data_IF_765898265741
#
_entry.id   IF_765898265741
#
_cell.length_a   1.000
_cell.length_b   1.000
_cell.length_c   1.000
_cell.angle_alpha   90.00
_cell.angle_beta   90.00
_cell.angle_gamma   90.00
#
_symmetry.space_group_name_H-M   'P 1'
#
loop_
_entity.id
_entity.type
_entity.pdbx_description
1 polymer ?
#
# COMPACT_ATOMS: atom_id res chain seq x y z
N UNK A 1 -17.39 -0.93 25.29
CA UNK A 1 -17.13 -1.79 24.14
C UNK A 1 -17.39 -1.56 22.67
N UNK A 2 -18.67 -2.19 22.02
CA UNK A 2 -18.93 -2.16 20.89
C UNK A 2 -19.18 -0.87 20.30
N UNK A 3 -19.89 0.00 20.78
CA UNK A 3 -20.09 1.35 20.94
C UNK A 3 -18.48 1.96 20.94
N UNK A 4 -17.21 1.31 21.08
CA UNK A 4 -16.04 2.08 21.28
C UNK A 4 -15.60 1.96 19.71
N UNK A 5 -15.80 0.51 19.30
CA UNK A 5 -15.13 -0.38 17.98
C UNK A 5 -16.15 0.47 16.99
N UNK A 6 -17.49 0.80 16.98
CA UNK A 6 -17.88 1.29 16.35
C UNK A 6 -17.66 2.60 15.95
N UNK A 7 -17.35 3.38 16.68
CA UNK A 7 -16.93 4.80 16.90
C UNK A 7 -15.38 5.19 16.36
N UNK A 8 -14.80 4.07 16.60
CA UNK A 8 -13.16 3.97 16.19
C UNK A 8 -13.11 3.47 14.24
N UNK A 9 -13.71 2.62 14.08
CA UNK A 9 -13.92 1.84 13.07
C UNK A 9 -14.83 1.65 11.92
N UNK A 10 -16.10 2.21 12.78
CA UNK A 10 -17.45 1.88 12.05
C UNK A 10 -17.34 4.10 11.73
N UNK A 11 -18.66 4.35 10.58
CA UNK A 11 -19.21 5.38 10.49
C UNK A 11 -20.50 5.68 10.74
N UNK A 12 -21.04 6.67 12.26
CA UNK A 12 -21.96 7.18 12.39
C UNK A 12 -22.96 7.67 11.36
N UNK A 13 -24.33 7.38 11.33
CA UNK A 13 -25.06 7.64 10.19
C UNK A 13 -26.36 7.69 11.14
N UNK A 14 -27.84 8.76 10.79
CA UNK A 14 -28.80 8.64 11.11
C UNK A 14 -29.96 8.72 10.06
N UNK A 15 -30.70 8.02 10.66
CA UNK A 15 -31.78 7.53 9.22
C UNK A 15 -33.36 7.69 10.31
N UNK A 16 -34.01 8.05 9.85
CA UNK A 16 -35.36 8.36 10.81
C UNK A 16 -35.68 8.51 12.22
N UNK A 17 -34.48 9.98 12.51
CA UNK A 17 -34.05 9.26 13.91
C UNK A 17 -33.66 8.84 14.49
N UNK A 18 -33.08 7.25 14.21
CA UNK A 18 -32.69 6.39 14.90
C UNK A 18 -31.05 6.07 14.01
N UNK A 19 -29.97 5.69 14.81
CA UNK A 19 -28.32 5.77 14.90
C UNK A 19 -28.21 4.68 15.01
N UNK A 20 -27.60 4.79 13.04
CA UNK A 20 -27.06 3.25 12.86
C UNK A 20 -25.31 3.44 12.90
N UNK A 21 -24.86 2.60 12.61
CA UNK A 21 -23.24 2.28 12.18
C UNK A 21 -23.06 1.26 11.01
N UNK A 22 -22.06 1.97 9.92
CA UNK A 22 -21.55 1.33 8.90
C UNK A 22 -19.90 1.27 9.32
N UNK A 23 -19.53 -0.16 9.24
CA UNK A 23 -18.32 -0.37 8.94
C UNK A 23 -17.97 -0.21 7.79
N UNK A 24 -16.01 0.44 7.91
CA UNK A 24 -15.79 0.84 7.38
C UNK A 24 -15.43 0.12 6.42
N UNK A 25 -15.48 -0.29 4.83
CA UNK A 25 -14.72 -1.61 4.20
C UNK A 25 -13.64 -1.44 3.80
N UNK A 26 -13.44 -0.29 3.20
CA UNK A 26 -12.00 -0.83 3.06
C UNK A 26 -11.04 -0.44 4.26
N UNK A 27 -10.90 0.17 5.66
CA UNK A 27 -10.30 -0.64 6.66
C UNK A 27 -10.50 -1.66 7.24
N UNK A 28 -11.98 -2.68 7.05
CA UNK A 28 -11.89 -3.95 7.16
C UNK A 28 -10.89 -4.71 6.30
N UNK A 29 -11.20 -4.90 5.06
CA UNK A 29 -10.45 -5.13 3.50
C UNK A 29 -9.10 -4.93 4.29
N UNK A 30 -8.27 -3.46 4.60
CA UNK A 30 -7.18 -3.25 4.76
C UNK A 30 -6.69 -4.53 5.53
N UNK A 31 -6.94 -4.77 6.78
CA UNK A 31 -6.96 -4.78 7.95
C UNK A 31 -7.03 -6.33 7.86
N UNK A 32 -8.05 -7.61 7.29
CA UNK A 32 -7.96 -8.84 6.91
C UNK A 32 -6.39 -8.78 6.01
N UNK A 33 -6.38 -7.89 4.93
CA UNK A 33 -5.07 -8.42 4.36
C UNK A 33 -3.91 -8.07 4.80
N UNK A 34 -3.50 -7.42 5.95
CA UNK A 34 -2.53 -7.18 7.00
C UNK A 34 -2.24 -8.72 7.31
N UNK A 35 -3.67 -8.83 8.27
CA UNK A 35 -3.31 -9.89 8.63
C UNK A 35 -3.27 -11.52 7.79
N UNK A 36 -3.84 -11.53 6.85
CA UNK A 36 -3.23 -12.55 5.72
C UNK A 36 -1.94 -12.66 5.00
N UNK A 37 -1.24 -11.20 4.77
CA UNK A 37 0.23 -10.79 4.36
C UNK A 37 1.06 -11.27 5.52
N UNK A 38 1.02 -10.84 6.59
CA UNK A 38 1.43 -10.46 8.01
C UNK A 38 2.74 -12.43 8.16
N UNK A 39 1.88 -13.31 7.60
CA UNK A 39 1.99 -14.68 7.64
C UNK A 39 2.88 -15.01 6.71
N UNK A 40 3.19 -14.61 5.88
CA UNK A 40 3.84 -14.70 4.34
C UNK A 40 4.85 -13.86 4.21
N UNK A 41 6.11 -14.16 3.80
CA UNK A 41 7.12 -13.44 2.76
C UNK A 41 6.57 -13.01 1.55
N UNK A 42 6.11 -14.11 0.34
CA UNK A 42 5.71 -13.73 -0.30
C UNK A 42 4.09 -14.51 -0.81
N UNK A 43 3.12 -14.06 -1.60
CA UNK A 43 2.24 -14.77 -1.80
C UNK A 43 1.93 -14.14 -3.22
N UNK A 44 1.28 -15.92 -4.18
CA UNK A 44 0.90 -15.82 -5.01
C UNK A 44 -0.51 -14.92 -5.42
N UNK A 45 -0.40 -13.63 -6.51
CA UNK A 45 -1.48 -12.42 -6.15
C UNK A 45 -2.71 -13.17 -6.05
N UNK A 46 -2.47 -13.98 -7.63
CA UNK A 46 -4.38 -14.46 -7.85
C UNK A 46 -4.74 -15.22 -6.74
N UNK A 47 -4.23 -16.45 -6.16
CA UNK A 47 -4.32 -16.76 -5.07
C UNK A 47 -4.66 -15.97 -3.66
N UNK A 48 -3.89 -15.21 -3.35
CA UNK A 48 -4.25 -14.21 -2.25
C UNK A 48 -5.74 -13.07 -2.61
N UNK A 49 -5.69 -12.72 -4.17
CA UNK A 49 -6.90 -12.01 -3.68
C UNK A 49 -8.22 -12.96 -3.54
N UNK A 50 -8.03 -14.38 -4.06
CA UNK A 50 -9.38 -15.58 -3.43
C UNK A 50 -9.53 -15.57 -2.05
N UNK A 51 -8.44 -15.63 -1.39
CA UNK A 51 -8.15 -16.12 -0.18
C UNK A 51 -8.73 -14.65 0.46
N UNK A 52 -8.31 -13.44 0.25
CA UNK A 52 -8.75 -11.98 0.79
C UNK A 52 -9.91 -11.52 0.71
N UNK A 53 -10.86 -11.90 -0.27
CA UNK A 53 -12.21 -11.94 -0.58
C UNK A 53 -12.82 -12.84 -0.05
N UNK A 54 -12.62 -14.42 0.37
CA UNK A 54 -13.28 -15.40 1.22
C UNK A 54 -13.36 -14.82 2.58
N UNK A 55 -12.18 -14.31 3.12
CA UNK A 55 -11.60 -13.50 4.50
C UNK A 55 -12.35 -12.47 4.90
N UNK A 56 -12.97 -11.67 4.38
CA UNK A 56 -13.69 -10.15 4.67
C UNK A 56 -15.54 -10.70 4.61
N UNK A 57 -15.75 -10.03 5.38
CA UNK A 57 -17.32 -10.06 5.83
C UNK A 57 -18.49 -9.97 4.85
N UNK A 58 -19.13 -10.61 4.40
CA UNK A 58 -20.60 -10.64 3.21
C UNK A 58 -21.03 -9.31 3.41
N UNK A 59 -20.72 -9.04 1.64
CA UNK A 59 -20.99 -7.57 1.11
C UNK A 59 -20.05 -6.74 0.94
N UNK A 60 -18.67 -7.35 1.55
CA UNK A 60 -17.30 -6.21 1.56
C UNK A 60 -17.12 -6.79 -0.18
N UNK A 61 -16.41 -6.07 -0.48
CA UNK A 61 -15.83 -5.42 -1.92
C UNK A 61 -14.02 -5.63 -1.57
N UNK A 62 -13.10 -6.63 -2.00
CA UNK A 62 -11.77 -6.04 -1.91
C UNK A 62 -11.23 -5.85 -3.68
N UNK A 63 -9.96 -4.65 -3.53
CA UNK A 63 -9.16 -3.76 -4.09
C UNK A 63 -8.02 -3.76 -4.12
N UNK A 64 -7.19 -3.97 -4.84
CA UNK A 64 -5.80 -3.81 -4.64
C UNK A 64 -5.43 -2.23 -4.01
N UNK A 65 -6.41 -1.31 -4.47
CA UNK A 65 -6.26 -0.08 -3.65
C UNK A 65 -6.59 0.31 -2.52
N UNK A 66 -6.97 -0.66 -1.87
CA UNK A 66 -7.28 -0.48 -0.35
C UNK A 66 -5.60 -1.03 0.40
N UNK A 67 -4.72 -1.63 -0.73
CA UNK A 67 -3.26 -1.76 -0.10
C UNK A 67 -2.38 -0.96 0.01
N UNK A 68 -2.68 0.06 -0.73
CA UNK A 68 -1.77 1.53 -1.44
C UNK A 68 -1.09 1.60 0.45
N UNK A 69 0.01 1.52 0.56
CA UNK A 69 0.99 1.82 1.82
C UNK A 69 1.20 0.44 2.79
N UNK A 70 0.57 -0.26 2.33
CA UNK A 70 0.76 -1.98 2.80
C UNK A 70 1.01 -3.04 2.02
N UNK A 71 0.83 -2.81 0.94
CA UNK A 71 1.17 -4.32 0.28
C UNK A 71 1.96 -4.10 -0.97
N UNK A 72 3.19 -4.79 -1.36
CA UNK A 72 3.92 -4.46 -2.73
C UNK A 72 3.43 -5.86 -3.51
N UNK A 73 2.94 -5.02 -4.72
CA UNK A 73 2.43 -5.97 -5.75
C UNK A 73 3.75 -5.87 -6.73
N UNK A 74 4.37 -7.43 -7.32
CA UNK A 74 5.16 -7.60 -7.67
C UNK A 74 4.53 -8.23 -9.21
N UNK A 75 4.39 -7.68 -10.30
CA UNK A 75 4.08 -7.75 -11.55
C UNK A 75 4.56 -8.67 -12.56
N UNK A 76 5.71 -8.46 -12.06
CA UNK A 76 7.29 -8.37 -12.67
C UNK A 76 7.51 -10.02 -12.88
N UNK A 77 7.41 -10.42 -11.87
CA UNK A 77 7.79 -11.69 -11.63
C UNK A 77 6.44 -13.15 -11.97
N UNK A 78 6.89 -14.27 -12.08
CA UNK A 78 5.80 -15.39 -12.81
C UNK A 78 5.57 -16.48 -12.29
N UNK A 79 4.83 -16.84 -11.22
CA UNK A 79 3.33 -15.71 -11.31
C UNK A 79 3.78 -14.47 -10.62
N UNK A 80 2.62 -13.80 -10.87
CA UNK A 80 2.30 -12.29 -10.33
C UNK A 80 2.67 -12.45 -8.50
N UNK A 81 3.06 -11.60 -7.99
CA UNK A 81 3.28 -12.11 -6.67
C UNK A 81 2.80 -10.79 -5.24
N UNK A 82 2.41 -11.13 -4.17
CA UNK A 82 2.06 -9.63 -3.21
C UNK A 82 2.80 -10.17 -1.73
N UNK A 83 3.41 -8.81 -1.16
CA UNK A 83 3.97 -9.43 0.29
C UNK A 83 3.91 -7.95 0.85
N UNK A 84 3.64 -8.13 2.17
CA UNK A 84 3.88 -7.09 3.12
C UNK A 84 4.70 -5.92 2.84
N UNK A 85 4.35 -4.79 2.92
CA UNK A 85 5.31 -3.92 2.90
C UNK A 85 4.65 -2.50 3.73
N UNK A 86 4.87 -1.94 5.03
CA UNK A 86 4.16 -1.56 5.25
C UNK A 86 4.57 -0.09 5.57
N UNK A 87 4.01 1.29 5.52
CA UNK A 87 5.23 2.66 5.43
C UNK A 87 5.88 2.76 6.56
N UNK A 88 4.87 2.42 7.51
CA UNK A 88 5.06 2.38 8.89
C UNK A 88 6.06 1.16 9.45
N UNK A 89 7.18 0.34 8.74
CA UNK A 89 8.53 -0.52 8.67
C UNK A 89 8.75 0.51 8.02
N UNK A 90 9.09 1.71 7.38
CA UNK A 90 10.34 2.05 6.09
C UNK A 90 10.72 2.95 6.90
N UNK A 91 12.11 3.67 6.69
CA UNK A 91 12.95 4.35 7.57
C UNK A 91 12.63 5.62 7.20
N UNK A 92 12.30 6.45 8.31
CA UNK A 92 12.09 7.90 8.65
C UNK A 92 13.07 8.73 7.68
N UNK A 93 13.88 8.16 7.44
CA UNK A 93 15.03 8.82 6.41
C UNK A 93 14.19 9.35 5.02
N UNK A 94 14.29 10.42 4.56
CA UNK A 94 14.35 10.25 2.94
C UNK A 94 15.22 9.36 1.79
N UNK A 95 16.61 9.59 2.09
CA UNK A 95 17.76 9.19 1.45
C UNK A 95 17.51 7.60 1.50
N UNK A 96 17.30 7.27 3.28
CA UNK A 96 18.00 6.08 3.14
C UNK A 96 16.25 5.01 3.10
N UNK A 97 15.10 5.64 2.74
CA UNK A 97 13.51 5.26 2.48
C UNK A 97 13.85 4.85 1.18
N UNK A 98 14.24 5.59 -0.23
CA UNK A 98 14.63 5.56 -1.30
C UNK A 98 15.48 4.72 -1.27
N UNK A 99 16.66 4.48 -0.95
CA UNK A 99 17.48 3.83 -0.92
C UNK A 99 17.01 2.03 -0.71
N UNK A 100 16.02 2.03 0.38
CA UNK A 100 15.17 1.13 0.69
C UNK A 100 14.42 -0.11 -0.08
N UNK A 101 13.47 1.03 -0.79
CA UNK A 101 12.52 0.88 -2.01
C UNK A 101 12.79 0.63 -3.11
N UNK A 102 14.14 1.08 -3.55
CA UNK A 102 14.92 0.92 -4.60
C UNK A 102 15.63 -0.93 -4.44
N UNK A 103 16.06 -1.22 -3.84
CA UNK A 103 16.90 -2.40 -2.92
C UNK A 103 15.57 -3.61 -3.54
N UNK A 104 14.54 -3.00 -2.40
CA UNK A 104 13.19 -4.08 -2.92
C UNK A 104 13.02 -4.57 -4.70
N UNK A 105 12.99 -3.49 -5.15
CA UNK A 105 12.22 -3.31 -6.02
C UNK A 105 12.82 -2.35 -6.97
N UNK A 106 13.67 -2.58 -8.79
CA UNK A 106 14.60 -2.18 -8.94
C UNK A 106 13.84 -0.59 -9.45
N UNK A 107 12.61 -1.17 -10.22
CA UNK A 107 11.87 0.26 -11.15
C UNK A 107 10.48 0.38 -10.18
N UNK A 108 9.79 1.70 -9.96
CA UNK A 108 8.90 1.84 -9.72
C UNK A 108 7.92 2.58 -10.78
N UNK A 109 7.02 2.15 -10.83
CA UNK A 109 5.71 3.67 -11.21
C UNK A 109 5.71 4.60 -10.06
N UNK A 110 5.21 6.00 -11.01
CA UNK A 110 4.59 7.11 -9.70
C UNK A 110 3.70 6.42 -8.82
N UNK A 111 3.09 5.67 -9.80
CA UNK A 111 1.24 5.33 -8.72
C UNK A 111 2.18 4.03 -7.83
N UNK A 112 2.99 3.35 -8.54
CA UNK A 112 3.67 2.71 -6.98
C UNK A 112 4.08 2.91 -5.83
N UNK A 113 4.92 4.04 -6.11
CA UNK A 113 5.91 4.63 -5.28
C UNK A 113 5.36 5.48 -4.28
N UNK A 114 4.31 6.22 -4.53
CA UNK A 114 3.80 7.51 -4.09
C UNK A 114 3.45 7.09 -2.67
N UNK A 115 2.54 6.24 -2.28
CA UNK A 115 2.05 5.54 -0.93
C UNK A 115 2.92 5.43 -0.23
N UNK A 116 4.47 4.90 -0.53
CA UNK A 116 5.38 4.89 0.44
C UNK A 116 6.34 6.26 0.76
N UNK A 117 6.04 7.18 0.01
CA UNK A 117 7.07 8.78 0.33
C UNK A 117 6.36 9.97 0.80
N UNK A 118 4.50 9.53 0.42
CA UNK A 118 4.08 11.17 0.52
C UNK A 118 3.73 11.39 2.16
N UNK A 119 4.12 10.39 3.07
CA UNK A 119 4.05 10.94 4.52
C UNK A 119 5.41 11.78 4.50
N UNK A 120 6.64 11.17 3.49
CA UNK A 120 7.88 12.44 3.97
C UNK A 120 7.40 13.74 3.25
N UNK A 121 6.09 14.16 2.80
CA UNK A 121 6.15 15.30 2.13
C UNK A 121 5.81 16.41 2.96
N UNK A 122 6.33 17.81 3.15
CA UNK A 122 6.16 18.77 4.25
C UNK A 122 5.37 19.79 2.94
N UNK A 123 5.21 20.95 4.02
CA UNK A 123 4.14 22.05 2.89
C UNK A 123 4.72 22.47 1.97
N UNK A 124 6.33 22.39 1.54
CA UNK A 124 7.04 22.77 0.08
C UNK A 124 7.27 21.63 -0.27
N UNK A 125 7.00 20.96 -0.39
CA UNK A 125 7.78 19.28 -1.13
C UNK A 125 6.59 18.45 -1.39
N UNK A 126 6.59 18.62 -2.53
CA UNK A 126 5.57 17.35 -3.30
C UNK A 126 6.69 15.81 -3.39
N UNK A 127 5.11 14.93 -3.79
CA UNK A 127 5.98 13.16 -4.18
C UNK A 127 6.96 13.62 -5.36
N UNK A 128 6.22 14.61 -6.09
CA UNK A 128 7.46 14.76 -7.21
C UNK A 128 8.68 15.24 -7.25
N UNK A 129 8.43 16.52 -6.15
CA UNK A 129 9.96 16.93 -5.86
C UNK A 129 10.89 15.79 -5.24
N UNK A 130 10.65 14.78 -4.76
CA UNK A 130 10.96 13.87 -3.78
C UNK A 130 11.74 12.87 -4.64
N UNK A 131 10.66 12.27 -5.81
CA UNK A 131 11.04 11.65 -6.96
C UNK A 131 12.00 12.61 -7.91
N UNK A 132 12.48 13.39 -8.23
CA UNK A 132 13.14 14.64 -8.83
C UNK A 132 14.72 14.51 -8.12
N UNK A 133 14.92 14.55 -6.64
CA UNK A 133 15.59 14.79 -6.17
C UNK A 133 16.70 13.46 -5.85
N UNK A 134 15.49 12.50 -5.56
CA UNK A 134 16.36 10.69 -5.09
C UNK A 134 16.37 10.19 -6.12
N UNK A 135 15.35 10.40 -6.81
CA UNK A 135 15.15 8.64 -7.93
C UNK A 135 16.12 9.92 -9.44
N UNK A 136 16.20 9.10 -10.42
CA UNK A 136 16.19 8.58 -11.76
C UNK A 136 15.16 8.12 -12.43
N UNK A 137 14.80 8.93 -13.71
CA UNK A 137 13.08 9.34 -14.05
C UNK A 137 13.61 8.56 -15.30
N UNK A 138 13.34 6.75 -15.66
CA UNK A 138 13.61 6.10 -17.23
C UNK A 138 12.42 5.82 -17.60
N UNK A 139 12.38 5.19 -19.20
CA UNK A 139 11.19 4.56 -19.57
C UNK A 139 11.26 3.09 -19.90
N UNK A 140 10.32 2.18 -19.50
CA UNK A 140 10.57 0.33 -19.65
C UNK A 140 9.11 0.35 -20.60
N UNK A 141 9.31 -0.05 -21.38
CA UNK A 141 8.43 -0.88 -22.36
C UNK A 141 6.90 0.72 -22.41
N UNK A 142 7.88 1.61 -22.67
CA UNK A 142 6.67 2.96 -23.05
C UNK A 142 6.20 3.61 -21.75
N UNK A 143 6.39 3.16 -20.47
CA UNK A 143 6.34 3.60 -19.39
C UNK A 143 7.07 4.36 -18.63
N UNK A 144 6.82 5.52 -17.78
CA UNK A 144 7.47 6.36 -17.02
C UNK A 144 8.19 5.20 -15.73
N UNK A 145 9.12 5.18 -15.20
CA UNK A 145 9.58 4.50 -14.21
C UNK A 145 10.71 5.02 -13.56
N UNK A 146 10.88 4.85 -12.24
CA UNK A 146 11.78 5.15 -11.02
C UNK A 146 12.50 4.59 -10.76
N UNK A 147 14.27 4.62 -11.05
CA UNK A 147 15.30 3.62 -9.92
C UNK A 147 16.38 4.76 -9.54
N UNK A 148 16.75 3.80 -8.45
CA UNK A 148 18.44 4.41 -7.73
C UNK A 148 19.19 5.03 -8.61
N UNK A 149 19.52 6.20 -8.32
CA UNK A 149 20.37 7.24 -9.14
C UNK A 149 21.94 6.62 -8.92
N UNK A 150 22.31 5.88 -7.78
CA UNK A 150 23.65 5.35 -7.46
C UNK A 150 23.39 3.45 -7.84
N UNK A 151 24.61 2.65 -7.76
CA UNK A 151 24.18 1.63 -7.48
C UNK A 151 23.75 0.95 -6.57
N UNK A 152 22.47 0.06 -6.38
CA UNK A 152 22.05 -0.31 -5.25
C UNK A 152 22.80 -1.48 -5.26
N UNK A 153 23.98 -1.52 -3.80
CA UNK A 153 24.68 -2.39 -3.59
C UNK A 153 23.92 -3.91 -3.03
N UNK A 154 23.82 -4.94 -3.59
CA UNK A 154 23.24 -5.86 -3.90
C UNK A 154 23.44 -6.99 -2.52
#
# INVERSE_FOLDING_TARGET
MIEHSLNCYGRRYTDNDEVFFALNEDMVCRATAQMLLQNAVKFNLAEFQEVWQQSVPEGMGTRLDQLKSLALVDRSSKPETISLLRVEDLPEDTLERFTHLFTMREKWTEEDITPYIQDLCGEKQTTGALLTKYARLSTQNGIKVFNSRRPVAI
#
